data_IF_765494758840
#
_entry.id   IF_765494758840
#
_cell.length_a   1.000
_cell.length_b   1.000
_cell.length_c   1.000
_cell.angle_alpha   90.00
_cell.angle_beta   90.00
_cell.angle_gamma   90.00
#
_symmetry.space_group_name_H-M   'P 1'
#
loop_
_entity.id
_entity.type
_entity.pdbx_description
1 polymer ?
#
# COMPACT_ATOMS: atom_id res chain seq x y z
N UNK A 1 34.65 -8.28 19.11
CA UNK A 1 33.43 -9.06 19.00
C UNK A 1 32.59 -7.94 17.86
N UNK A 2 32.60 -9.03 16.63
CA UNK A 2 32.45 -8.78 15.38
C UNK A 2 30.54 -8.56 15.36
N UNK A 3 29.76 -7.43 14.84
CA UNK A 3 28.47 -7.68 14.31
C UNK A 3 28.08 -8.73 13.31
N UNK A 4 27.08 -9.83 13.81
CA UNK A 4 26.62 -11.02 13.06
C UNK A 4 25.21 -11.05 12.52
N UNK A 5 24.71 -9.28 12.25
CA UNK A 5 23.09 -9.64 12.05
C UNK A 5 22.91 -8.58 11.02
N UNK A 6 24.16 -9.10 10.07
CA UNK A 6 23.80 -8.61 8.38
C UNK A 6 23.52 -9.44 7.42
N UNK A 7 23.44 -10.39 8.04
CA UNK A 7 23.70 -12.35 6.78
C UNK A 7 22.07 -12.38 6.39
N UNK A 8 20.71 -11.57 6.67
CA UNK A 8 19.84 -12.35 6.88
C UNK A 8 19.67 -11.37 5.64
N UNK A 9 20.06 -10.81 4.55
CA UNK A 9 19.53 -9.89 3.41
C UNK A 9 20.53 -10.62 2.11
N UNK A 10 20.47 -11.96 2.19
CA UNK A 10 20.70 -13.14 1.16
C UNK A 10 20.18 -13.29 -0.45
N UNK A 11 20.69 -12.91 -1.37
CA UNK A 11 19.91 -12.14 -2.74
C UNK A 11 18.76 -13.13 -2.60
N UNK A 12 17.93 -12.95 -2.53
CA UNK A 12 16.48 -13.81 -3.31
C UNK A 12 16.33 -12.94 -4.73
N UNK A 13 16.32 -13.08 -5.33
CA UNK A 13 15.79 -12.57 -7.27
C UNK A 13 14.25 -12.39 -7.09
N UNK A 14 13.36 -12.74 -6.36
CA UNK A 14 11.91 -12.01 -6.01
C UNK A 14 11.92 -10.88 -5.16
N UNK A 15 11.17 -10.32 -5.36
CA UNK A 15 10.47 -8.91 -4.58
C UNK A 15 9.59 -9.55 -3.24
N UNK A 16 10.16 -9.38 -2.42
CA UNK A 16 8.98 -9.80 -1.21
C UNK A 16 8.88 -8.13 -0.37
N UNK A 17 7.30 -8.22 -0.49
CA UNK A 17 6.55 -7.45 0.56
C UNK A 17 5.79 -8.27 1.92
N UNK A 18 6.03 -7.28 2.84
CA UNK A 18 5.18 -7.76 4.21
C UNK A 18 3.94 -7.15 3.92
N UNK A 19 2.85 -7.72 4.80
CA UNK A 19 1.51 -7.14 4.71
C UNK A 19 0.69 -7.62 5.66
N UNK A 20 -0.04 -7.14 6.53
CA UNK A 20 -0.31 -7.63 8.30
C UNK A 20 -1.64 -8.04 7.64
N UNK A 21 -2.06 -9.44 8.16
CA UNK A 21 -3.37 -10.21 8.11
C UNK A 21 -4.33 -9.29 8.69
N UNK A 22 -5.17 -8.47 8.04
CA UNK A 22 -6.29 -7.61 8.44
C UNK A 22 -7.72 -8.50 7.72
N UNK A 23 -8.43 -8.42 9.09
CA UNK A 23 -9.80 -8.98 8.55
C UNK A 23 -10.99 -7.68 8.36
N UNK A 24 -11.49 -8.12 7.30
CA UNK A 24 -12.93 -6.95 6.81
C UNK A 24 -13.81 -7.50 8.03
N UNK A 25 -14.85 -6.38 8.00
CA UNK A 25 -16.06 -6.91 8.82
C UNK A 25 -17.13 -6.44 7.82
N UNK A 26 -18.29 -7.13 7.44
CA UNK A 26 -19.38 -6.49 6.84
C UNK A 26 -20.26 -5.47 7.86
N UNK A 27 -20.51 -4.62 7.07
CA UNK A 27 -21.62 -3.48 7.44
C UNK A 27 -22.73 -4.49 8.21
N UNK A 28 -22.96 -3.84 9.83
CA UNK A 28 -23.82 -4.67 10.51
C UNK A 28 -24.97 -4.48 9.51
N UNK A 29 -26.39 -5.51 10.35
CA UNK A 29 -27.94 -5.33 9.30
C UNK A 29 -28.29 -4.09 10.41
N UNK A 30 -29.68 -3.20 9.72
CA UNK A 30 -29.87 -2.17 10.13
C UNK A 30 -30.96 -3.00 11.57
N UNK A 31 -31.01 -2.44 12.35
CA UNK A 31 -31.36 -2.64 13.99
C UNK A 31 -30.40 -3.45 14.69
N UNK A 32 -29.23 -3.85 14.39
CA UNK A 32 -28.41 -4.69 15.32
C UNK A 32 -27.44 -3.31 16.22
N UNK A 33 -27.23 -4.21 17.45
CA UNK A 33 -26.87 -3.50 18.47
C UNK A 33 -25.14 -3.32 18.23
N UNK A 34 -24.80 -4.03 17.54
CA UNK A 34 -23.52 -4.73 17.23
C UNK A 34 -23.01 -3.18 16.44
N UNK A 35 -22.24 -2.34 16.82
CA UNK A 35 -21.13 -1.53 16.03
C UNK A 35 -19.91 -1.84 15.19
N UNK A 36 -19.60 -1.51 14.22
CA UNK A 36 -18.47 -2.46 13.58
C UNK A 36 -17.23 -1.23 14.29
N UNK A 37 -16.18 -1.54 14.40
CA UNK A 37 -14.99 -1.05 14.25
C UNK A 37 -14.81 -0.24 12.88
N UNK A 38 -14.14 1.01 12.80
CA UNK A 38 -13.70 1.48 11.94
C UNK A 38 -12.24 1.07 11.08
N UNK A 39 -11.37 0.47 11.80
CA UNK A 39 -10.05 0.33 11.82
C UNK A 39 -10.71 -1.55 10.89
N UNK A 40 -11.54 -1.55 11.13
CA UNK A 40 -12.36 -3.08 10.24
C UNK A 40 -13.30 -3.10 8.88
N UNK A 41 -13.02 -1.78 8.39
CA UNK A 41 -14.04 -1.11 7.53
C UNK A 41 -12.90 -1.75 6.18
N UNK A 42 -13.78 -1.45 4.87
CA UNK A 42 -12.91 -1.80 3.42
C UNK A 42 -11.76 -1.11 3.66
N UNK A 43 -12.40 0.33 3.96
CA UNK A 43 -11.86 1.85 3.00
C UNK A 43 -10.35 1.27 4.39
N UNK A 44 -10.74 1.52 5.19
CA UNK A 44 -9.50 1.50 6.51
C UNK A 44 -8.53 0.19 6.18
N UNK A 45 -9.37 -0.79 5.71
CA UNK A 45 -7.85 -2.01 5.59
C UNK A 45 -7.50 -2.05 3.95
N UNK A 46 -8.06 -1.47 3.03
CA UNK A 46 -7.09 -1.06 2.06
C UNK A 46 -6.30 0.02 1.99
N UNK A 47 -6.65 1.11 2.85
CA UNK A 47 -5.64 2.07 3.24
C UNK A 47 -4.38 1.79 4.04
N UNK A 48 -4.81 0.69 5.02
CA UNK A 48 -2.96 0.62 6.31
C UNK A 48 -2.49 -0.52 4.97
N UNK A 49 -3.27 -1.59 4.11
CA UNK A 49 -2.70 -2.07 3.20
C UNK A 49 -1.58 -1.92 2.46
N UNK A 50 -2.19 -0.30 2.08
CA UNK A 50 -1.04 0.39 1.02
C UNK A 50 0.20 1.08 1.91
N UNK A 51 -0.30 1.27 3.21
CA UNK A 51 0.88 1.64 4.01
C UNK A 51 1.64 0.53 4.31
N UNK A 52 1.34 -0.58 4.51
CA UNK A 52 2.51 -1.88 4.39
C UNK A 52 3.47 -2.55 3.29
N UNK A 53 2.44 -2.31 2.56
CA UNK A 53 3.08 -2.57 1.24
C UNK A 53 4.51 -2.00 0.53
N UNK A 54 4.11 -0.37 0.90
CA UNK A 54 5.16 0.62 0.47
C UNK A 54 6.83 0.58 1.89
N UNK A 55 6.42 0.24 2.83
CA UNK A 55 7.69 -0.07 3.63
C UNK A 55 8.90 -0.33 3.12
N UNK A 56 9.82 0.29 3.24
CA UNK A 56 10.05 1.23 4.41
C UNK A 56 9.67 2.60 4.01
N UNK A 57 9.03 3.04 2.52
CA UNK A 57 8.68 4.29 2.13
C UNK A 57 7.02 4.75 2.84
N UNK A 58 7.27 6.15 3.08
CA UNK A 58 6.06 7.07 3.69
C UNK A 58 5.23 7.31 2.63
N UNK A 59 3.88 7.25 2.60
CA UNK A 59 2.99 7.61 1.29
C UNK A 59 3.01 9.49 2.00
N UNK A 60 3.81 10.56 1.30
CA UNK A 60 3.08 11.77 1.35
C UNK A 60 1.82 12.08 0.80
N UNK A 61 1.35 11.62 -0.56
CA UNK A 61 -0.01 12.05 -0.28
C UNK A 61 -0.90 10.93 -1.62
N UNK A 62 -2.11 10.69 -1.60
CA UNK A 62 -2.90 10.23 -2.00
C UNK A 62 -3.64 10.83 -2.87
N UNK A 63 -4.20 10.39 -4.53
CA UNK A 63 -5.26 11.00 -5.33
C UNK A 63 -5.80 10.13 -6.04
N UNK A 64 -7.36 10.35 -5.96
CA UNK A 64 -8.16 9.39 -6.32
C UNK A 64 -7.95 10.30 -8.08
N UNK A 65 -7.75 9.67 -9.10
CA UNK A 65 -8.18 10.33 -10.10
C UNK A 65 -9.47 9.66 -11.06
N UNK A 66 -10.64 10.14 -11.57
CA UNK A 66 -11.78 9.56 -12.25
C UNK A 66 -11.47 9.75 -14.24
N UNK A 67 -11.52 8.54 -14.50
CA UNK A 67 -11.31 8.77 -15.62
C UNK A 67 -13.18 8.48 -16.68
N UNK A 68 -12.99 8.79 -17.90
CA UNK A 68 -14.33 9.62 -18.19
C UNK A 68 -15.28 8.26 -18.25
N UNK A 69 -14.76 6.97 -18.15
CA UNK A 69 -14.83 6.00 -18.67
C UNK A 69 -15.64 5.53 -16.83
N UNK A 70 -15.43 6.36 -15.58
CA UNK A 70 -15.96 6.09 -14.68
C UNK A 70 -14.69 5.33 -13.75
N UNK A 71 -14.07 4.34 -14.21
CA UNK A 71 -12.80 3.72 -13.51
C UNK A 71 -11.91 4.55 -12.69
N UNK A 72 -11.67 3.93 -10.96
CA UNK A 72 -10.95 5.10 -10.54
C UNK A 72 -9.26 4.27 -10.38
N UNK A 73 -8.53 5.71 -10.73
CA UNK A 73 -6.95 5.60 -10.26
C UNK A 73 -6.82 5.74 -8.71
N UNK A 74 -6.21 5.35 -8.24
CA UNK A 74 -5.45 5.69 -6.94
C UNK A 74 -3.70 5.96 -7.59
N UNK A 75 -3.31 7.62 -7.69
CA UNK A 75 -1.94 7.36 -7.32
C UNK A 75 -1.56 8.43 -6.23
N UNK A 76 -0.33 7.45 -5.51
CA UNK A 76 0.31 7.39 -4.47
C UNK A 76 1.56 7.45 -4.58
N UNK A 77 1.39 8.95 -3.50
CA UNK A 77 2.82 9.61 -3.81
C UNK A 77 3.69 9.01 -2.96
N UNK A 78 5.11 8.46 -3.27
CA UNK A 78 5.50 8.19 -2.18
C UNK A 78 7.04 9.71 -1.72
N UNK A 79 7.84 9.22 -0.50
CA UNK A 79 8.83 10.02 -0.19
C UNK A 79 9.84 10.09 -1.35
N UNK A 80 10.67 11.57 -1.78
CA UNK A 80 11.80 11.16 -2.79
C UNK A 80 12.72 11.02 -2.27
N UNK A 81 13.12 10.78 -0.78
CA UNK A 81 13.96 10.65 0.16
C UNK A 81 14.47 8.99 -0.74
N UNK A 82 13.42 8.06 -0.60
CA UNK A 82 13.57 7.03 -1.02
C UNK A 82 13.14 5.96 -2.20
N UNK A 83 13.45 7.21 -3.17
CA UNK A 83 13.52 6.69 -5.03
C UNK A 83 14.22 5.65 -4.98
N UNK A 84 15.34 5.98 -4.11
CA UNK A 84 16.64 4.67 -4.90
C UNK A 84 16.13 3.28 -4.38
N UNK A 85 15.47 2.95 -3.38
CA UNK A 85 15.58 2.38 -2.78
C UNK A 85 14.30 1.66 -3.16
N UNK A 86 13.18 1.96 -4.11
CA UNK A 86 12.11 1.60 -4.14
C UNK A 86 11.30 1.97 -5.35
N UNK A 87 12.30 2.18 -5.99
CA UNK A 87 11.94 2.32 -7.32
C UNK A 87 11.99 1.22 -8.27
N UNK A 88 12.85 0.27 -8.24
CA UNK A 88 12.60 -1.04 -8.98
C UNK A 88 11.55 -2.25 -8.10
N UNK A 89 10.52 -1.56 -7.55
CA UNK A 89 9.27 -2.43 -6.90
C UNK A 89 8.09 -1.94 -7.00
N UNK A 90 7.90 -0.68 -7.84
CA UNK A 90 6.69 0.04 -8.28
C UNK A 90 6.00 -0.76 -8.57
N UNK A 91 6.39 -1.75 -10.06
CA UNK A 91 5.47 -2.49 -11.12
C UNK A 91 5.02 -3.65 -9.85
N UNK A 92 5.90 -4.45 -8.79
CA UNK A 92 5.36 -5.65 -7.94
C UNK A 92 4.47 -4.35 -6.81
N UNK A 93 4.67 -3.78 -6.50
CA UNK A 93 3.30 -3.14 -5.05
C UNK A 93 2.33 -2.84 -5.76
N UNK A 94 2.43 -2.42 -7.29
CA UNK A 94 0.81 -2.34 -8.02
C UNK A 94 0.17 -3.40 -8.43
N UNK A 95 1.17 -4.52 -8.72
CA UNK A 95 0.57 -5.81 -9.10
C UNK A 95 -0.22 -6.11 -8.01
N UNK A 96 0.16 -6.41 -6.50
CA UNK A 96 0.04 -7.06 -5.48
C UNK A 96 -1.14 -6.49 -4.94
N UNK A 97 -1.25 -5.11 -5.17
CA UNK A 97 -2.39 -4.80 -4.52
C UNK A 97 -3.74 -4.55 -5.46
N UNK A 98 -3.49 -4.72 -6.84
CA UNK A 98 -4.30 -5.34 -7.85
C UNK A 98 -4.80 -6.32 -7.33
N UNK A 99 -4.41 -7.64 -7.10
CA UNK A 99 -4.31 -9.15 -7.06
C UNK A 99 -4.95 -8.77 -5.89
N UNK A 100 -4.79 -8.47 -4.81
CA UNK A 100 -5.68 -8.72 -3.58
C UNK A 100 -6.79 -7.47 -3.18
N UNK A 101 -6.82 -6.53 -3.99
CA UNK A 101 -8.17 -5.13 -3.78
C UNK A 101 -9.04 -5.53 -5.07
N UNK A 102 -8.24 -5.87 -6.51
CA UNK A 102 -9.06 -5.44 -7.40
C UNK A 102 -8.81 -4.09 -7.77
N UNK A 103 -8.33 -3.00 -7.49
CA UNK A 103 -8.28 -1.55 -8.03
C UNK A 103 -7.17 -1.23 -8.16
N UNK A 104 -6.83 -0.40 -9.00
CA UNK A 104 -5.67 0.10 -9.90
C UNK A 104 -5.01 1.06 -8.94
N UNK A 105 -3.58 0.98 -9.10
CA UNK A 105 -2.85 2.07 -8.00
C UNK A 105 -1.68 1.97 -8.85
N UNK A 106 -1.49 3.40 -9.01
CA UNK A 106 -0.38 4.19 -9.78
C UNK A 106 0.57 4.60 -8.54
N UNK A 107 2.25 4.38 -8.43
CA UNK A 107 3.09 4.48 -7.40
C UNK A 107 3.72 5.86 -8.27
N UNK A 108 3.90 6.69 -7.68
CA UNK A 108 4.91 8.37 -8.21
C UNK A 108 5.48 8.73 -7.27
N UNK A 109 6.71 9.66 -7.44
CA UNK A 109 7.36 10.55 -6.31
C UNK A 109 6.51 12.16 -6.80
N UNK A 110 6.51 13.03 -5.78
CA UNK A 110 6.35 14.34 -6.00
C UNK A 110 7.26 15.05 -6.85
N UNK A 111 7.12 15.36 -7.95
CA UNK A 111 7.67 16.25 -8.75
C UNK A 111 7.99 17.94 -7.84
N UNK A 112 9.45 17.68 -6.49
CA UNK A 112 9.13 19.04 -6.39
C UNK A 112 9.92 20.26 -7.66
N UNK A 113 8.69 21.21 -7.72
CA UNK A 113 9.14 22.20 -8.21
C UNK A 113 9.93 22.97 -6.77
N UNK A 114 11.02 23.35 -7.31
CA UNK A 114 12.37 23.96 -6.59
C UNK A 114 11.48 25.58 -6.05
#
# INVERSE_FOLDING_TARGET
>A
MGNKDSSLQHQRLQDVVLLATRRIVRPPKKGSAAQRPRSRTLTAVHEAMLEDLVHPAEIVGKRTRYRIDGSKISKIFLDPKERNNTEYKLESFAGVYRKLTGKDVVFDFPVTEA
#
